data_IF_995984081596
#
_entry.id   IF_995984081596
#
_cell.length_a   1.000
_cell.length_b   1.000
_cell.length_c   1.000
_cell.angle_alpha   90.00
_cell.angle_beta   90.00
_cell.angle_gamma   90.00
#
_symmetry.space_group_name_H-M   'P 1'
#
loop_
_entity.id
_entity.type
_entity.pdbx_description
1 polymer ?
#
# COMPACT_ATOMS: atom_id res chain seq x y z
N UNK A 1 -10.32 -4.10 19.61
CA UNK A 1 -8.70 -4.66 19.14
C UNK A 1 -8.25 -4.75 19.92
N UNK A 2 -8.13 -3.99 21.18
CA UNK A 2 -7.50 -3.86 22.16
C UNK A 2 -7.48 -4.77 23.14
N UNK A 3 -9.03 -5.36 23.24
CA UNK A 3 -9.62 -7.10 24.25
C UNK A 3 -9.47 -8.18 23.04
N UNK A 4 -8.78 -8.45 22.26
CA UNK A 4 -8.67 -9.17 20.96
C UNK A 4 -6.74 -9.57 21.17
N UNK A 5 -6.23 -8.47 21.49
CA UNK A 5 -4.41 -8.42 21.31
C UNK A 5 -3.94 -7.67 22.72
N UNK A 6 -4.32 -8.17 23.82
CA UNK A 6 -4.34 -7.85 25.29
C UNK A 6 -2.48 -7.66 25.65
N UNK A 7 -2.59 -8.98 25.23
CA UNK A 7 -1.05 -9.26 25.86
C UNK A 7 -0.03 -8.44 24.42
N UNK A 8 -0.69 -7.68 23.34
CA UNK A 8 0.59 -6.68 22.60
C UNK A 8 0.35 -5.13 23.06
N UNK A 9 1.99 -4.91 24.10
CA UNK A 9 2.11 -3.97 24.59
C UNK A 9 1.77 -3.15 23.98
N UNK A 10 2.07 -2.55 22.09
CA UNK A 10 1.68 -1.45 22.11
C UNK A 10 0.29 -0.86 21.16
N UNK A 11 -0.65 -1.94 21.57
CA UNK A 11 -1.57 -2.20 20.66
C UNK A 11 -2.63 -0.88 20.87
N UNK A 12 -2.71 -0.37 22.07
CA UNK A 12 -3.32 1.07 22.80
C UNK A 12 -2.55 2.53 21.96
N UNK A 13 -1.22 2.81 21.37
CA UNK A 13 -0.65 3.22 20.95
C UNK A 13 -1.41 3.15 18.74
N UNK A 14 -1.25 1.96 18.31
CA UNK A 14 -1.59 1.96 17.84
C UNK A 14 -2.49 1.51 16.94
N UNK A 15 -4.13 1.66 17.97
CA UNK A 15 -4.98 1.92 17.88
C UNK A 15 -6.21 3.29 18.11
N UNK A 16 -4.26 3.86 19.11
CA UNK A 16 -4.55 5.58 18.58
C UNK A 16 -4.38 6.14 17.80
N UNK A 17 -3.59 6.25 16.90
CA UNK A 17 -2.70 6.68 15.71
C UNK A 17 -3.52 6.45 14.53
N UNK A 18 -4.35 4.83 14.72
CA UNK A 18 -5.43 4.61 13.63
C UNK A 18 -6.50 5.05 13.69
N UNK A 19 -7.21 5.57 15.04
CA UNK A 19 -8.31 6.45 14.94
C UNK A 19 -8.37 7.65 14.37
N UNK A 20 -6.72 8.42 14.88
CA UNK A 20 -6.53 9.48 14.53
C UNK A 20 -5.96 9.88 12.53
N UNK A 21 -5.26 8.61 12.03
CA UNK A 21 -5.76 8.72 10.56
C UNK A 21 -6.93 8.82 9.65
N UNK A 22 -8.59 7.81 10.92
CA UNK A 22 -9.62 7.89 9.81
C UNK A 22 -10.01 9.49 10.27
N UNK A 23 -9.66 10.17 11.19
CA UNK A 23 -10.57 10.81 11.72
C UNK A 23 -10.28 11.90 10.79
N UNK A 24 -8.43 12.53 10.67
CA UNK A 24 -8.24 13.22 9.81
C UNK A 24 -8.14 12.86 8.35
N UNK A 25 -8.35 11.84 7.68
CA UNK A 25 -9.32 11.37 6.65
C UNK A 25 -10.23 12.30 5.93
N UNK A 26 -11.32 12.35 7.30
CA UNK A 26 -12.68 12.48 7.19
C UNK A 26 -12.78 14.24 7.61
N UNK A 27 -11.69 14.79 7.88
CA UNK A 27 -11.47 16.68 8.57
C UNK A 27 -11.44 16.84 7.10
N UNK A 28 -12.31 18.17 6.72
CA UNK A 28 -12.46 19.16 5.07
C UNK A 28 -11.21 19.73 5.14
N UNK A 29 -10.94 20.63 4.46
CA UNK A 29 -9.77 21.23 3.56
C UNK A 29 -8.91 20.27 2.25
N UNK A 30 -9.02 20.86 1.11
CA UNK A 30 -8.34 20.39 -0.05
C UNK A 30 -6.99 21.17 -0.34
N UNK A 31 -6.66 22.01 0.35
CA UNK A 31 -5.63 22.58 0.29
C UNK A 31 -4.52 21.76 0.48
N UNK A 32 -3.20 21.61 -0.34
CA UNK A 32 -1.92 20.75 -0.41
C UNK A 32 -1.11 21.01 1.26
N UNK A 33 -0.93 22.52 1.71
CA UNK A 33 -0.14 22.51 2.94
C UNK A 33 -1.50 21.72 4.18
N UNK A 34 -3.02 21.37 4.28
CA UNK A 34 -3.70 20.91 5.38
C UNK A 34 -3.46 19.34 5.07
N UNK A 35 -3.04 18.64 4.11
CA UNK A 35 -2.82 17.80 3.67
C UNK A 35 -1.64 17.19 4.27
N UNK A 36 -0.75 17.99 4.07
CA UNK A 36 0.66 17.98 4.78
C UNK A 36 1.09 18.09 6.47
N UNK A 37 -0.14 18.61 6.34
CA UNK A 37 0.13 19.21 8.18
C UNK A 37 -0.53 17.45 9.00
N UNK A 38 -1.69 17.19 7.93
CA UNK A 38 -2.35 15.53 8.83
C UNK A 38 -1.29 14.69 8.56
N UNK A 39 -0.79 14.52 7.27
CA UNK A 39 0.28 13.45 7.33
C UNK A 39 1.29 13.45 8.10
N UNK A 40 2.07 15.24 8.68
CA UNK A 40 2.82 15.21 9.52
C UNK A 40 2.10 14.92 11.23
N UNK A 41 1.03 14.92 10.99
CA UNK A 41 0.36 14.44 12.72
C UNK A 41 0.68 12.92 12.99
N UNK A 42 0.66 12.47 11.57
CA UNK A 42 0.54 10.38 11.79
C UNK A 42 2.27 10.32 12.05
N UNK A 43 3.18 10.90 11.64
CA UNK A 43 4.46 10.64 11.52
C UNK A 43 5.22 11.39 10.85
N UNK A 44 6.36 10.43 10.48
CA UNK A 44 6.91 10.43 8.98
C UNK A 44 7.10 9.13 8.49
N UNK A 45 6.60 8.41 9.08
CA UNK A 45 6.55 7.03 8.96
C UNK A 45 7.93 5.77 8.82
N UNK A 46 8.50 6.38 9.86
CA UNK A 46 9.86 5.30 10.34
C UNK A 46 9.83 3.96 11.13
N UNK A 47 8.13 4.32 11.63
CA UNK A 47 7.91 2.80 11.76
C UNK A 47 6.64 2.08 11.72
N UNK A 48 6.26 0.68 11.81
CA UNK A 48 5.25 0.59 10.93
C UNK A 48 3.74 1.27 11.29
N UNK A 49 3.37 1.78 12.29
CA UNK A 49 2.53 2.20 12.72
C UNK A 49 1.82 3.46 11.99
N UNK A 50 3.18 4.52 11.97
CA UNK A 50 3.11 5.62 11.31
C UNK A 50 2.79 5.42 9.79
N UNK A 51 3.85 4.67 9.00
CA UNK A 51 3.62 4.31 7.59
C UNK A 51 1.95 3.58 7.33
N UNK A 52 1.65 2.95 8.41
CA UNK A 52 0.11 2.80 8.27
C UNK A 52 -0.88 3.48 8.46
N UNK A 53 -0.39 4.46 9.30
CA UNK A 53 -1.64 5.57 9.64
C UNK A 53 -1.50 6.49 8.56
N UNK A 54 -0.38 6.54 7.77
CA UNK A 54 -0.55 8.00 6.33
C UNK A 54 -1.08 7.02 5.45
N UNK A 55 -0.90 5.63 5.39
CA UNK A 55 -1.26 4.94 4.14
C UNK A 55 -2.95 5.27 3.66
N UNK A 56 -3.41 4.38 5.15
CA UNK A 56 -4.54 4.79 5.17
C UNK A 56 -5.46 5.87 5.43
N UNK A 57 -4.81 7.34 5.76
CA UNK A 57 -5.39 8.37 5.50
C UNK A 57 -5.11 9.09 4.43
N UNK A 58 -3.90 8.73 3.60
CA UNK A 58 -4.21 9.24 2.32
C UNK A 58 -5.10 7.90 1.60
N UNK A 59 -5.44 6.94 1.34
CA UNK A 59 -6.48 6.08 0.87
C UNK A 59 -7.38 6.35 1.27
N UNK A 60 -8.20 6.77 2.47
CA UNK A 60 -9.35 6.84 2.86
C UNK A 60 -9.94 8.34 2.08
N UNK A 61 -8.70 9.42 2.29
CA UNK A 61 -8.94 10.77 1.72
C UNK A 61 -9.11 10.69 -0.02
N UNK A 62 -8.13 9.68 -0.92
CA UNK A 62 -8.90 9.73 -2.17
C UNK A 62 -9.11 8.55 -1.97
N UNK A 63 -10.39 8.05 -1.78
CA UNK A 63 -10.74 6.34 -2.28
C UNK A 63 -11.26 6.19 -3.37
N UNK A 64 -11.57 6.95 -4.32
CA UNK A 64 -12.04 7.01 -5.55
C UNK A 64 -11.05 7.46 -6.75
N UNK A 65 -9.61 7.86 -5.86
CA UNK A 65 -8.77 8.49 -6.60
C UNK A 65 -7.47 7.98 -6.68
N UNK A 66 -7.06 6.58 -6.98
CA UNK A 66 -5.53 6.48 -6.93
C UNK A 66 -4.77 7.25 -7.10
N UNK A 67 -4.40 8.14 -8.06
CA UNK A 67 -3.51 8.46 -8.33
C UNK A 67 -3.16 9.93 -7.16
N UNK A 68 -4.18 10.15 -7.05
CA UNK A 68 -4.09 11.47 -5.66
C UNK A 68 -3.74 10.86 -4.51
N UNK A 69 -4.22 9.75 -4.36
CA UNK A 69 -3.56 8.79 -2.75
C UNK A 69 -2.03 8.52 -3.15
N UNK A 70 -2.12 7.78 -4.08
CA UNK A 70 -0.23 7.33 -4.10
C UNK A 70 0.06 8.88 -4.08
N UNK A 71 -0.10 10.20 -5.00
CA UNK A 71 0.83 11.46 -4.99
C UNK A 71 0.94 12.13 -3.28
N UNK A 72 -0.42 11.93 -2.42
CA UNK A 72 -0.31 12.35 -1.34
C UNK A 72 0.53 11.42 0.12
N UNK A 73 0.74 10.20 -0.12
CA UNK A 73 1.65 9.63 0.52
C UNK A 73 2.57 9.36 0.19
N UNK A 74 3.26 9.74 -0.92
CA UNK A 74 4.99 9.85 -1.52
C UNK A 74 5.03 11.25 -1.14
N UNK A 75 4.57 12.37 -1.42
CA UNK A 75 4.95 13.92 -1.49
C UNK A 75 5.25 14.38 0.23
N UNK A 76 5.81 13.58 1.39
CA UNK A 76 6.11 14.14 2.16
C UNK A 76 7.31 13.67 2.67
N UNK A 77 8.74 14.69 3.51
CA UNK A 77 10.07 14.37 4.07
C UNK A 77 10.28 13.06 4.47
N UNK A 78 9.03 11.97 4.48
CA UNK A 78 9.63 10.77 5.28
C UNK A 78 9.89 9.69 4.58
N UNK A 79 9.60 8.35 5.13
CA UNK A 79 9.51 7.26 4.25
C UNK A 79 8.32 6.62 3.80
N UNK A 80 8.65 8.15 2.37
CA UNK A 80 7.60 7.99 1.40
C UNK A 80 7.44 7.11 0.15
N UNK A 81 8.29 5.99 0.46
CA UNK A 81 8.40 4.66 -0.74
C UNK A 81 7.63 3.61 0.40
N UNK A 82 7.77 3.59 1.58
CA UNK A 82 6.83 2.60 2.30
C UNK A 82 5.55 2.83 2.24
N UNK A 83 5.11 4.51 2.67
CA UNK A 83 3.83 4.61 2.81
C UNK A 83 3.31 4.11 1.72
N UNK A 84 4.00 5.09 0.46
CA UNK A 84 3.07 4.74 -1.45
C UNK A 84 2.61 3.16 -1.48
N UNK A 85 4.01 2.55 -1.34
CA UNK A 85 3.87 1.22 -1.25
C UNK A 85 2.44 0.23 -0.41
N UNK A 86 2.66 0.64 1.30
CA UNK A 86 1.50 0.59 1.64
C UNK A 86 0.11 0.93 1.18
N UNK A 87 -0.21 2.12 0.73
CA UNK A 87 -1.50 2.97 0.12
C UNK A 87 -1.93 2.32 -1.13
N UNK A 88 -0.75 2.24 -2.28
CA UNK A 88 -1.11 0.88 -3.27
C UNK A 88 -1.09 0.06 -2.97
N UNK A 89 -0.71 -0.51 -2.21
CA UNK A 89 -1.36 -1.54 -1.88
C UNK A 89 -2.99 -2.28 -1.68
N UNK A 90 -3.87 -0.93 -0.90
CA UNK A 90 -4.58 -0.96 -0.04
C UNK A 90 -5.62 -0.87 -1.14
N UNK A 91 -5.21 0.57 -2.09
CA UNK A 91 -5.81 1.19 -2.87
C UNK A 91 -6.47 0.17 -4.55
N UNK A 92 -5.29 -0.63 -4.93
CA UNK A 92 -4.68 -1.66 -5.61
C UNK A 92 -5.88 -2.82 -5.63
N UNK A 93 -5.45 -3.32 -4.51
CA UNK A 93 -6.84 -4.26 -3.79
C UNK A 93 -8.41 -3.73 -3.62
N UNK A 94 -8.74 -2.79 -3.31
CA UNK A 94 -9.97 -1.90 -3.51
C UNK A 94 -10.54 -1.55 -4.72
N UNK A 95 -9.76 -0.94 -5.69
CA UNK A 95 -9.98 -0.21 -6.92
C UNK A 95 -9.96 -1.39 -7.91
N UNK A 96 -8.72 -2.05 -7.54
CA UNK A 96 -8.47 -3.45 -8.93
C UNK A 96 -7.58 -2.29 -9.98
N UNK A 97 -6.24 -3.46 -10.38
CA UNK A 97 -5.59 -3.05 -11.35
C UNK A 97 -6.00 -2.04 -12.46
N UNK A 98 -6.90 -2.16 -13.02
CA UNK A 98 -7.59 -1.11 -14.01
C UNK A 98 -7.98 0.52 -13.90
N UNK A 99 -7.89 0.70 -12.29
CA UNK A 99 -8.07 2.10 -11.86
C UNK A 99 -6.67 2.84 -11.64
N UNK A 100 -5.07 1.82 -11.76
CA UNK A 100 -4.46 2.67 -11.59
C UNK A 100 -4.14 3.30 -12.97
N UNK A 101 -3.95 4.86 -12.95
CA UNK A 101 -3.26 5.33 -14.56
C UNK A 101 -2.20 4.90 -15.45
N UNK A 102 -2.26 4.78 -16.36
CA UNK A 102 -1.29 3.87 -17.13
C UNK A 102 0.04 4.66 -16.88
N UNK A 103 0.69 5.90 -16.53
CA UNK A 103 1.44 6.50 -16.49
C UNK A 103 2.38 6.22 -15.26
N UNK A 104 1.62 5.38 -14.48
CA UNK A 104 2.34 4.30 -13.25
C UNK A 104 3.15 3.24 -13.51
N UNK A 105 2.47 2.64 -14.83
CA UNK A 105 2.58 1.43 -15.07
C UNK A 105 3.57 1.33 -16.06
N UNK A 106 3.08 2.54 -17.39
CA UNK A 106 4.13 2.03 -18.71
C UNK A 106 5.50 2.13 -18.46
N UNK A 107 6.33 2.54 -17.10
CA UNK A 107 7.91 2.59 -17.18
C UNK A 107 8.07 1.93 -15.79
N UNK A 108 7.46 1.34 -15.18
CA UNK A 108 7.01 -0.06 -14.02
C UNK A 108 8.71 -0.77 -14.23
N UNK A 109 9.24 -0.64 -13.46
CA UNK A 109 10.33 -1.49 -13.31
C UNK A 109 9.79 -3.03 -13.41
N UNK A 110 10.22 -3.99 -14.10
CA UNK A 110 9.69 -5.50 -13.60
C UNK A 110 8.00 -5.39 -14.20
N UNK A 111 7.29 -5.14 -14.36
CA UNK A 111 5.50 -4.49 -14.72
C UNK A 111 5.57 -5.65 -14.63
N UNK A 112 5.88 -6.98 -16.30
CA UNK A 112 5.69 -8.34 -16.46
C UNK A 112 5.39 -9.19 -15.21
N UNK A 113 6.98 -9.34 -14.53
CA UNK A 113 6.97 -9.86 -13.52
C UNK A 113 6.00 -9.78 -12.27
N UNK A 114 5.43 -8.34 -11.98
CA UNK A 114 4.79 -8.27 -10.80
C UNK A 114 3.11 -8.78 -11.72
N UNK A 115 3.04 -8.64 -12.46
CA UNK A 115 1.67 -9.45 -13.33
C UNK A 115 1.51 -10.67 -12.92
N UNK A 116 2.35 -11.38 -13.74
CA UNK A 116 2.65 -12.67 -13.37
C UNK A 116 2.87 -13.33 -11.78
N UNK A 117 3.56 -12.67 -10.99
CA UNK A 117 3.08 -13.11 -9.49
C UNK A 117 1.95 -12.92 -8.85
N UNK A 118 1.04 -11.59 -9.31
CA UNK A 118 -0.49 -11.18 -9.29
C UNK A 118 -1.03 -12.67 -9.26
N UNK A 119 -1.28 -13.10 -10.80
CA UNK A 119 -1.65 -14.09 -11.18
C UNK A 119 -1.61 -15.05 -10.44
N UNK A 120 -0.43 -15.52 -10.90
CA UNK A 120 0.53 -16.74 -9.60
C UNK A 120 -0.72 -17.00 -8.15
N UNK A 121 -0.06 -15.60 -7.51
CA UNK A 121 -0.83 -15.51 -6.22
C UNK A 121 -2.37 -15.84 -6.78
N UNK A 122 -3.12 -15.37 -7.12
CA UNK A 122 -4.66 -15.00 -7.42
C UNK A 122 -4.77 -16.65 -7.80
N UNK A 123 -3.69 -17.37 -9.01
CA UNK A 123 -3.71 -18.78 -8.83
C UNK A 123 -3.37 -19.95 -8.21
N UNK A 124 -2.30 -19.54 -6.93
CA UNK A 124 -1.62 -19.97 -5.49
C UNK A 124 -2.89 -20.94 -4.41
N UNK A 125 -3.93 -21.51 -5.46
CA UNK A 125 -4.85 -22.63 -4.77
C UNK A 125 -4.22 -23.89 -5.60
N UNK A 126 -3.14 -23.90 -6.36
CA UNK A 126 -2.67 -25.04 -7.07
C UNK A 126 -1.19 -25.64 -6.47
N UNK A 127 -0.86 -26.53 -5.97
CA UNK A 127 0.69 -26.59 -5.46
C UNK A 127 0.80 -27.40 -7.00
N UNK A 128 1.13 -27.22 -8.24
CA UNK A 128 1.25 -27.71 -9.60
C UNK A 128 2.85 -27.50 -9.68
N UNK A 129 3.55 -28.35 -10.88
CA UNK A 129 4.40 -28.51 -11.04
C UNK A 129 5.16 -26.95 -11.93
N UNK A 130 4.25 -25.89 -11.92
CA UNK A 130 4.78 -25.21 -12.23
C UNK A 130 5.06 -23.88 -11.25
N UNK A 131 3.96 -24.03 -10.40
CA UNK A 131 4.41 -23.21 -9.07
C UNK A 131 5.53 -23.61 -7.88
N UNK A 132 5.77 -25.13 -7.92
CA UNK A 132 6.77 -25.53 -7.86
C UNK A 132 7.93 -25.21 -8.28
N UNK A 133 8.52 -25.32 -9.57
CA UNK A 133 9.51 -24.91 -10.42
C UNK A 133 9.90 -23.39 -10.07
N UNK A 134 8.78 -22.70 -10.03
CA UNK A 134 9.24 -21.43 -9.53
C UNK A 134 9.28 -20.54 -8.48
N UNK A 135 8.74 -21.38 -7.26
CA UNK A 135 8.88 -20.56 -5.78
C UNK A 135 9.44 -21.73 -5.27
N UNK A 136 9.72 -23.26 -5.18
CA UNK A 136 10.36 -23.95 -4.63
C UNK A 136 11.63 -24.30 -5.13
N UNK A 137 11.47 -25.01 -6.13
CA UNK A 137 13.02 -25.49 -6.77
C UNK A 137 13.67 -24.45 -7.51
N UNK A 138 13.07 -23.40 -7.75
CA UNK A 138 13.41 -22.22 -8.63
C UNK A 138 14.67 -22.33 -9.74
N UNK A 139 13.65 -23.72 -10.67
CA UNK A 139 14.57 -24.30 -11.77
C UNK A 139 13.44 -23.84 -13.00
N UNK A 140 12.40 -22.93 -12.62
CA UNK A 140 11.74 -21.68 -13.69
C UNK A 140 12.80 -21.28 -14.40
N UNK A 141 12.44 -21.39 -16.11
CA UNK A 141 13.21 -20.60 -16.84
C UNK A 141 12.09 -19.76 -17.31
N UNK A 142 12.19 -18.32 -17.18
CA UNK A 142 11.18 -17.47 -17.59
C UNK A 142 11.12 -17.69 -19.21
N UNK A 143 10.15 -17.06 -19.82
CA UNK A 143 9.89 -16.63 -21.52
C UNK A 143 10.83 -15.39 -20.94
N UNK A 144 12.03 -15.91 -22.03
CA UNK A 144 13.03 -14.94 -22.58
C UNK A 144 12.27 -13.68 -23.90
N UNK A 145 12.04 -12.47 -23.44
CA UNK A 145 11.09 -11.95 -24.59
C UNK A 145 12.89 -11.56 -25.82
N UNK A 146 11.91 -11.65 -26.45
CA UNK A 146 13.38 -11.19 -28.06
C UNK A 146 13.96 -9.66 -27.86
#
# INVERSE_FOLDING_TARGET
MEHMFASAEHIGEFSKIMRRAVALSRSGGGDRDKILDNIHALGEGWVAEETLAIAVYCALRYEADFGQAICAAVNHKGDSDSTGAVCGNILGAYLGYSAIPEKFKANLEFHDVLLDLADDLYAARTDDEVYRAKYIAKTYKPFQPR
#
